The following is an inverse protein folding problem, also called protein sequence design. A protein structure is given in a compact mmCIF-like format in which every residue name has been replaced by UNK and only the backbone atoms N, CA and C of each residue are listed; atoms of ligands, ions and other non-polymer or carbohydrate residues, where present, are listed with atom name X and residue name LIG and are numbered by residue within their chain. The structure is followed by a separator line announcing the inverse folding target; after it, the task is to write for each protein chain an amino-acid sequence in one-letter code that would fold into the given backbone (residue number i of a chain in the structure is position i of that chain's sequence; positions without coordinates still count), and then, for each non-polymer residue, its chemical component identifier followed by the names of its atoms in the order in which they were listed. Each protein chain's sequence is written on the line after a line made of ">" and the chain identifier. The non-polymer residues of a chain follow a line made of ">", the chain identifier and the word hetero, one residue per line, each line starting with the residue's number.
data_IF_228439735673
#
_entry.id   IF_228439735673
#
_cell.length_a   1.000
_cell.length_b   1.000
_cell.length_c   1.000
_cell.angle_alpha   90.00
_cell.angle_beta   90.00
_cell.angle_gamma   90.00
#
_symmetry.space_group_name_H-M   'P 1'
#
loop_
_entity.id
_entity.type
_entity.pdbx_description
1 polymer ?
#
# COMPACT_ATOMS: atom_id res chain seq x y z
N UNK A 1 6.75 -10.78 12.90
CA UNK A 1 7.44 -10.98 11.63
C UNK A 1 7.22 -9.51 11.11
N UNK A 2 8.16 -9.17 10.00
CA UNK A 2 7.86 -7.66 9.22
C UNK A 2 7.25 -8.46 8.03
N UNK A 3 6.04 -7.64 7.84
CA UNK A 3 5.55 -8.07 6.59
C UNK A 3 6.32 -8.00 5.55
N UNK A 4 6.76 -8.96 4.67
CA UNK A 4 7.20 -8.37 3.00
C UNK A 4 6.87 -7.97 2.08
N UNK A 5 7.63 -6.62 1.74
CA UNK A 5 7.19 -6.45 0.27
C UNK A 5 7.73 -6.10 -0.59
N UNK A 6 7.02 -6.37 -2.17
CA UNK A 6 7.52 -6.47 -3.15
C UNK A 6 7.08 -5.23 -4.11
N UNK A 7 8.02 -5.26 -4.85
CA UNK A 7 7.49 -3.69 -6.01
C UNK A 7 7.74 -3.89 -7.48
N UNK A 8 6.85 -4.19 -8.43
CA UNK A 8 7.44 -4.03 -9.58
C UNK A 8 6.88 -2.55 -10.38
N UNK A 9 7.91 -1.97 -10.84
CA UNK A 9 7.94 -0.65 -11.49
C UNK A 9 7.10 -0.47 -12.48
N UNK A 10 5.85 0.30 -12.96
CA UNK A 10 5.01 0.04 -13.38
C UNK A 10 4.39 1.09 -14.08
N UNK A 11 3.75 1.27 -15.45
CA UNK A 11 2.99 2.19 -15.56
C UNK A 11 2.16 1.98 -16.85
N UNK A 12 0.91 2.07 -16.33
CA UNK A 12 -0.58 1.96 -17.32
C UNK A 12 -1.33 0.27 -17.22
N UNK A 13 -1.87 -0.19 -18.50
CA UNK A 13 -1.88 -1.87 -18.49
C UNK A 13 -0.49 -2.14 -19.17
N UNK A 14 -0.26 -2.91 -18.56
CA UNK A 14 1.60 -3.86 -18.98
C UNK A 14 1.27 -5.31 -18.59
N UNK A 15 0.43 -5.88 -19.58
CA UNK A 15 0.92 -7.62 -19.16
C UNK A 15 2.25 -8.16 -18.67
N UNK A 16 3.26 -7.96 -19.27
CA UNK A 16 4.47 -8.28 -18.87
C UNK A 16 5.05 -8.37 -17.45
N UNK A 17 4.78 -7.22 -17.02
CA UNK A 17 4.90 -6.72 -15.61
C UNK A 17 3.92 -7.52 -14.67
N UNK A 18 2.49 -8.00 -15.54
CA UNK A 18 1.93 -8.51 -14.69
C UNK A 18 2.23 -10.03 -14.62
N UNK A 19 2.40 -10.77 -16.07
CA UNK A 19 3.25 -12.23 -15.56
C UNK A 19 4.69 -12.13 -15.01
N UNK A 20 5.33 -11.08 -15.03
CA UNK A 20 6.15 -11.21 -14.25
C UNK A 20 6.21 -11.11 -12.30
N UNK A 21 5.08 -10.12 -12.36
CA UNK A 21 4.46 -10.39 -10.86
C UNK A 21 4.33 -11.10 -10.60
N UNK A 22 3.07 -12.14 -11.10
CA UNK A 22 2.70 -13.23 -10.42
C UNK A 22 3.20 -14.17 -10.61
N UNK A 23 4.72 -14.91 -12.16
CA UNK A 23 5.34 -15.77 -11.61
C UNK A 23 6.14 -15.64 -10.07
N UNK A 24 7.00 -14.16 -9.94
CA UNK A 24 7.56 -13.90 -8.95
C UNK A 24 6.73 -14.19 -7.64
N UNK A 25 5.60 -13.84 -7.72
CA UNK A 25 4.98 -13.92 -6.27
C UNK A 25 4.52 -15.81 -6.45
N UNK A 26 4.11 -16.54 -7.01
CA UNK A 26 4.36 -18.00 -7.21
C UNK A 26 5.56 -18.62 -6.49
N UNK A 27 6.68 -18.11 -7.22
CA UNK A 27 8.07 -18.55 -6.21
C UNK A 27 8.49 -18.11 -5.18
N UNK A 28 8.14 -16.99 -4.85
CA UNK A 28 7.86 -16.55 -3.60
C UNK A 28 7.18 -17.85 -2.82
N UNK A 29 6.10 -17.60 -2.98
CA UNK A 29 5.27 -18.14 -2.35
C UNK A 29 5.34 -19.83 -1.57
N UNK A 30 5.92 -20.59 -3.36
CA UNK A 30 6.13 -21.87 -2.87
C UNK A 30 7.45 -21.96 -2.14
N UNK A 31 8.32 -20.84 -2.26
CA UNK A 31 9.61 -20.81 -1.26
C UNK A 31 9.44 -20.69 0.33
N UNK A 32 8.24 -20.14 0.38
CA UNK A 32 7.99 -20.05 1.59
C UNK A 32 6.95 -20.52 2.17
N UNK A 33 6.28 -21.78 1.55
CA UNK A 33 5.28 -22.81 2.37
C UNK A 33 3.94 -21.85 2.06
N UNK A 34 3.41 -20.80 1.41
CA UNK A 34 2.56 -20.26 1.00
C UNK A 34 1.59 -20.85 0.15
N UNK A 35 0.42 -21.24 0.38
CA UNK A 35 -0.56 -21.88 -0.16
C UNK A 35 -1.40 -21.01 -0.92
N UNK A 36 -1.27 -20.07 -1.14
CA UNK A 36 -2.17 -18.91 -1.34
C UNK A 36 -2.23 -17.64 -1.81
N UNK A 37 -2.00 -17.39 -3.09
CA UNK A 37 -2.08 -15.85 -3.69
C UNK A 37 -3.25 -15.31 -3.86
N UNK A 38 -3.83 -13.82 -3.24
CA UNK A 38 -4.79 -13.34 -3.38
C UNK A 38 -4.63 -12.00 -4.94
N UNK A 39 -5.12 -12.34 -5.54
CA UNK A 39 -5.28 -10.97 -6.76
C UNK A 39 -5.91 -10.11 -5.82
N UNK A 40 -5.35 -8.85 -6.18
CA UNK A 40 -6.16 -8.24 -5.33
C UNK A 40 -6.48 -6.67 -7.03
N UNK A 41 -7.85 -6.19 -7.30
CA UNK A 41 -7.78 -5.77 -8.50
C UNK A 41 -9.19 -4.27 -7.81
N UNK A 42 -8.97 -3.20 -8.58
CA UNK A 42 -9.70 -2.69 -7.90
C UNK A 42 -11.29 -2.74 -7.58
N UNK A 43 -11.67 -3.36 -9.01
CA UNK A 43 -13.08 -3.72 -9.41
C UNK A 43 -13.29 -5.28 -9.42
N UNK A 44 -14.67 -6.31 -9.23
CA UNK A 44 -14.28 -7.49 -10.00
C UNK A 44 -15.59 -7.34 -11.50
N UNK A 45 -16.60 -6.40 -11.74
CA UNK A 45 -17.70 -5.88 -12.36
C UNK A 45 -16.97 -5.74 -13.74
N UNK A 46 -15.69 -5.06 -14.43
CA UNK A 46 -14.74 -5.07 -15.59
C UNK A 46 -13.71 -5.86 -15.05
N UNK A 47 -13.52 -6.43 -14.32
CA UNK A 47 -12.27 -7.61 -14.39
C UNK A 47 -12.24 -8.22 -15.86
N UNK A 48 -12.99 -9.05 -15.98
CA UNK A 48 -12.61 -10.03 -17.22
C UNK A 48 -12.57 -9.60 -18.38
N UNK A 49 -12.94 -8.10 -18.53
CA UNK A 49 -12.70 -7.00 -20.07
C UNK A 49 -11.12 -6.46 -19.51
N UNK A 50 -10.35 -6.54 -18.65
CA UNK A 50 -9.49 -5.80 -18.60
C UNK A 50 -7.91 -6.87 -19.26
N UNK A 51 -6.65 -6.25 -19.35
CA UNK A 51 -5.91 -7.01 -20.16
C UNK A 51 -5.37 -8.13 -19.14
N UNK A 52 -5.85 -7.76 -17.29
CA UNK A 52 -4.91 -9.12 -17.05
C UNK A 52 -6.21 -10.10 -16.59
N UNK A 53 -7.84 -9.64 -17.01
CA UNK A 53 -8.62 -10.94 -17.09
C UNK A 53 -8.98 -11.37 -18.42
N UNK A 54 -8.38 -10.53 -19.73
CA UNK A 54 -7.88 -11.64 -20.61
C UNK A 54 -6.68 -12.28 -20.81
N UNK A 55 -5.92 -12.40 -20.12
CA UNK A 55 -4.86 -13.18 -19.78
C UNK A 55 -5.43 -14.12 -19.35
N UNK A 56 -6.23 -13.91 -18.07
CA UNK A 56 -6.65 -15.38 -17.56
C UNK A 56 -7.67 -16.28 -18.37
N UNK A 57 -8.67 -15.30 -19.59
CA UNK A 57 -9.57 -15.97 -20.32
C UNK A 57 -10.58 -16.23 -19.34
N UNK A 58 -11.97 -15.59 -20.68
CA UNK A 58 -12.99 -15.72 -19.72
C UNK A 58 -13.87 -16.38 -18.82
N UNK A 59 -13.23 -17.73 -19.40
CA UNK A 59 -13.87 -19.01 -18.00
C UNK A 59 -13.04 -18.30 -16.83
N UNK A 60 -11.73 -18.46 -16.90
CA UNK A 60 -11.16 -18.27 -15.93
C UNK A 60 -11.61 -17.17 -14.93
N UNK A 61 -11.62 -15.89 -15.44
CA UNK A 61 -12.15 -14.66 -15.02
C UNK A 61 -13.51 -14.43 -14.44
N UNK A 62 -14.01 -15.53 -14.99
CA UNK A 62 -15.52 -15.51 -14.42
C UNK A 62 -15.65 -16.16 -13.29
N UNK A 63 -14.95 -17.07 -13.33
CA UNK A 63 -14.74 -18.20 -12.07
C UNK A 63 -14.50 -17.62 -10.94
N UNK A 64 -13.38 -16.75 -11.11
CA UNK A 64 -12.21 -15.53 -10.16
C UNK A 64 -13.48 -14.81 -9.73
N UNK A 65 -14.43 -13.86 -10.47
CA UNK A 65 -15.30 -12.62 -10.23
C UNK A 65 -16.22 -13.47 -9.61
N UNK A 66 -16.42 -14.55 -9.62
CA UNK A 66 -17.45 -15.25 -8.35
C UNK A 66 -17.22 -15.88 -7.05
N UNK A 67 -16.03 -15.58 -7.05
CA UNK A 67 -15.47 -15.96 -5.69
C UNK A 67 -14.69 -17.82 -5.86
N UNK A 68 -14.44 -18.09 -7.21
CA UNK A 68 -13.63 -19.08 -7.26
C UNK A 68 -12.48 -19.37 -7.20
N UNK A 69 -11.82 -20.44 -7.14
CA UNK A 69 -10.28 -20.72 -6.69
C UNK A 69 -9.75 -21.28 -8.35
N UNK A 70 -8.40 -20.88 -8.52
CA UNK A 70 -7.47 -21.15 -9.85
C UNK A 70 -6.29 -22.22 -8.59
N UNK A 71 -5.93 -23.29 -9.54
CA UNK A 71 -4.88 -24.00 -9.20
C UNK A 71 -3.65 -23.01 -10.24
N UNK A 72 -2.71 -22.55 -9.73
CA UNK A 72 -1.29 -22.30 -9.96
C UNK A 72 -0.52 -23.49 -10.20
N UNK A 73 -0.34 -24.46 -9.83
CA UNK A 73 0.25 -25.52 -9.49
C UNK A 73 1.27 -25.32 -7.96
N UNK A 74 2.33 -26.49 -7.80
CA UNK A 74 2.78 -26.32 -6.62
C UNK A 74 1.80 -26.31 -5.36
N UNK A 75 1.35 -26.60 -5.14
CA UNK A 75 0.37 -26.39 -3.60
C UNK A 75 -0.06 -25.24 -3.78
N UNK A 76 -0.01 -23.95 -5.00
CA UNK A 76 -0.44 -22.74 -4.74
C UNK A 76 -1.73 -22.55 -5.24
N UNK A 77 -3.06 -21.98 -4.53
CA UNK A 77 -4.16 -21.51 -4.99
C UNK A 77 -4.24 -20.09 -5.28
N UNK A 78 -4.63 -19.63 -6.22
CA UNK A 78 -5.68 -18.34 -6.38
C UNK A 78 -6.44 -17.83 -6.67
N UNK A 79 -7.21 -16.60 -5.67
CA UNK A 79 -8.26 -16.31 -5.74
C UNK A 79 -8.63 -14.88 -5.79
N UNK A 80 -9.99 -14.11 -6.47
CA UNK A 80 -9.58 -12.54 -6.45
C UNK A 80 -10.49 -11.89 -5.55
N UNK A 81 -9.46 -10.81 -4.86
CA UNK A 81 -10.49 -10.10 -3.97
C UNK A 81 -10.50 -8.36 -4.52
N UNK A 82 -11.39 -7.62 -3.95
CA UNK A 82 -11.31 -6.55 -4.02
C UNK A 82 -10.42 -5.81 -2.86
N UNK A 83 -9.73 -4.11 -2.30
CA UNK A 83 -9.94 -4.16 -1.05
C UNK A 83 -10.72 -4.06 -0.12
N UNK A 84 -12.24 -3.55 -0.62
CA UNK A 84 -12.83 -3.41 0.58
C UNK A 84 -13.42 -4.79 1.29
N UNK A 85 -13.13 -5.91 0.66
CA UNK A 85 -13.68 -7.31 1.08
C UNK A 85 -12.22 -7.84 2.28
N UNK A 86 -11.07 -7.18 2.21
CA UNK A 86 -10.25 -7.95 3.06
C UNK A 86 -10.27 -7.22 4.52
N UNK A 87 -10.87 -7.91 5.11
CA UNK A 87 -10.35 -7.91 6.63
C UNK A 87 -9.17 -8.01 7.08
N UNK A 88 -8.85 -7.04 8.73
CA UNK A 88 -8.27 -7.25 9.53
C UNK A 88 -7.68 -8.87 10.21
N UNK A 89 -9.08 -9.16 10.33
CA UNK A 89 -8.61 -10.56 11.42
C UNK A 89 -8.61 -11.85 10.35
N UNK A 90 -8.64 -11.43 9.29
CA UNK A 90 -8.24 -12.92 7.86
C UNK A 90 -6.79 -13.26 8.10
N UNK A 91 -6.20 -13.86 7.73
CA UNK A 91 -5.19 -14.79 7.50
C UNK A 91 -4.66 -14.32 6.35
N UNK A 92 -4.31 -14.04 5.29
CA UNK A 92 -3.64 -13.86 3.91
C UNK A 92 -2.12 -14.11 3.65
N UNK A 93 -2.00 -14.89 2.89
CA UNK A 93 -0.76 -15.70 1.76
C UNK A 93 -0.02 -13.94 1.56
N UNK A 94 0.21 -14.40 0.06
CA UNK A 94 0.58 -13.09 -0.73
C UNK A 94 -0.67 -12.16 -1.42
N UNK A 95 -0.59 -11.29 -1.30
CA UNK A 95 -1.45 -10.48 -1.83
C UNK A 95 -1.07 -10.09 -3.22
N UNK A 96 -1.42 -9.98 -4.07
CA UNK A 96 -1.11 -9.45 -5.57
C UNK A 96 -1.72 -8.51 -5.59
N UNK A 97 -1.44 -7.17 -5.31
CA UNK A 97 -2.26 -5.84 -5.71
C UNK A 97 -1.88 -5.24 -6.69
N UNK A 98 -3.19 -5.08 -7.81
CA UNK A 98 -2.72 -4.48 -9.30
C UNK A 98 -3.52 -3.70 -9.18
N UNK A 99 -2.69 -2.14 -9.85
CA UNK A 99 -3.45 -1.22 -10.36
C UNK A 99 -4.23 -0.82 -9.26
N UNK A 100 -4.01 -1.02 -8.16
CA UNK A 100 -4.60 -0.04 -6.70
C UNK A 100 -4.39 1.14 -6.52
N UNK A 101 -5.19 1.81 -6.29
CA UNK A 101 -5.41 3.13 -6.19
C UNK A 101 -4.37 3.76 -4.62
N UNK A 102 -3.59 4.84 -4.26
CA UNK A 102 -3.09 4.75 -2.81
C UNK A 102 -4.65 4.33 -2.08
N UNK A 103 -5.90 5.24 -1.94
CA UNK A 103 -6.38 4.83 -0.85
C UNK A 103 -6.98 3.12 -0.77
N UNK A 104 -6.82 2.41 -1.93
CA UNK A 104 -6.92 0.98 -1.76
C UNK A 104 -5.79 0.42 -1.04
N UNK A 105 -4.55 0.58 -1.76
CA UNK A 105 -3.55 0.01 -1.25
C UNK A 105 -3.61 0.67 0.28
N UNK A 106 -3.85 1.62 0.94
CA UNK A 106 -3.68 2.04 2.34
C UNK A 106 -4.65 1.43 2.90
N UNK A 107 -5.71 -0.06 2.77
CA UNK A 107 -6.15 -0.92 3.06
C UNK A 107 -5.67 -2.26 2.89
N UNK A 108 -4.44 -2.00 2.13
CA UNK A 108 -3.98 -3.54 2.03
C UNK A 108 -2.75 -3.23 3.12
N UNK A 109 -2.31 -2.01 3.14
CA UNK A 109 -1.38 -1.23 4.23
C UNK A 109 -1.47 -1.93 5.46
N UNK A 110 -3.28 -1.41 6.25
CA UNK A 110 -3.72 -1.88 7.07
C UNK A 110 -3.85 -2.95 7.64
N UNK A 111 -3.25 -3.79 6.73
CA UNK A 111 -3.71 -5.35 7.64
C UNK A 111 -2.66 -6.25 8.66
N UNK A 112 -2.56 -6.77 9.18
CA UNK A 112 -1.94 -7.32 10.14
C UNK A 112 -1.42 -8.65 10.47
N UNK A 113 -1.96 -9.17 9.69
CA UNK A 113 -1.86 -10.45 9.15
C UNK A 113 -1.71 -10.83 7.92
N UNK A 114 -0.92 -10.45 7.10
CA UNK A 114 -0.11 -10.73 5.77
C UNK A 114 1.20 -11.56 5.92
N UNK A 115 1.38 -12.36 5.08
CA UNK A 115 2.98 -13.38 4.84
C UNK A 115 3.40 -12.13 3.85
N UNK A 116 2.69 -11.68 2.48
CA UNK A 116 3.75 -10.62 1.73
C UNK A 116 2.86 -10.27 1.11
N UNK A 117 3.14 -9.04 0.52
CA UNK A 117 2.27 -7.69 -0.58
C UNK A 117 3.63 -7.86 -1.70
N UNK A 118 2.72 -7.72 -2.75
CA UNK A 118 3.39 -7.67 -3.94
C UNK A 118 2.58 -6.70 -4.55
N UNK A 119 2.77 -5.30 -5.37
CA UNK A 119 2.36 -4.21 -6.16
C UNK A 119 3.25 -4.08 -6.89
N UNK A 120 1.99 -4.05 -8.22
CA UNK A 120 2.14 -3.89 -9.09
C UNK A 120 1.01 -2.25 -9.77
N UNK A 121 1.82 -1.09 -9.95
CA UNK A 121 1.01 0.19 -9.50
C UNK A 121 0.51 0.36 -11.09
N UNK A 122 -0.58 1.03 -11.15
CA UNK A 122 -0.77 2.35 -12.39
C UNK A 122 -0.11 3.10 -13.07
N UNK A 123 -0.02 3.59 -12.06
CA UNK A 123 0.62 5.02 -11.97
C UNK A 123 2.35 5.29 -11.07
N UNK A 124 3.01 5.35 -12.06
CA UNK A 124 4.52 5.67 -11.61
C UNK A 124 4.25 6.09 -10.28
N UNK A 125 3.71 7.74 -10.04
CA UNK A 125 4.13 8.14 -9.06
C UNK A 125 3.04 7.69 -7.59
N UNK A 126 2.24 6.85 -7.99
CA UNK A 126 2.12 6.29 -6.66
C UNK A 126 2.90 5.16 -6.51
N UNK A 127 2.99 4.05 -7.50
CA UNK A 127 4.44 3.13 -7.14
C UNK A 127 5.73 4.12 -6.52
N UNK A 128 6.51 5.03 -7.01
CA UNK A 128 7.48 5.73 -6.18
C UNK A 128 7.19 6.23 -5.00
N UNK A 129 6.29 6.50 -4.48
CA UNK A 129 5.33 6.87 -3.52
C UNK A 129 5.55 6.04 -2.50
N UNK A 130 5.01 4.67 -2.66
CA UNK A 130 4.87 3.64 -2.14
C UNK A 130 6.13 3.11 -2.18
N UNK A 131 7.04 3.01 -2.82
CA UNK A 131 8.30 2.58 -2.71
C UNK A 131 9.23 2.81 -1.50
N UNK A 132 9.04 5.03 -1.79
CA UNK A 132 9.59 5.39 -0.75
C UNK A 132 9.07 5.38 0.91
N UNK A 133 7.89 4.98 0.83
CA UNK A 133 7.30 4.55 2.07
C UNK A 133 7.85 3.50 2.82
N UNK A 134 7.75 2.54 1.67
CA UNK A 134 7.67 0.79 2.26
C UNK A 134 9.17 0.28 2.43
N UNK A 135 10.04 1.11 1.42
CA UNK A 135 11.31 0.31 1.11
C UNK A 135 11.33 -1.26 0.90
N UNK A 136 10.47 -1.60 -0.05
CA UNK A 136 10.31 -2.70 -0.65
C UNK A 136 11.33 -3.47 -1.55
N UNK A 137 11.63 -4.93 -1.70
CA UNK A 137 12.23 -5.14 -3.01
C UNK A 137 11.84 -5.14 -4.54
N UNK A 138 12.52 -4.69 -5.27
CA UNK A 138 12.22 -4.56 -6.74
C UNK A 138 12.04 -5.75 -7.01
N UNK A 139 11.39 -6.40 -7.72
CA UNK A 139 11.18 -7.63 -8.77
C UNK A 139 11.21 -6.70 -10.05
N UNK A 140 12.39 -7.40 -10.96
CA UNK A 140 12.51 -7.41 -12.35
C UNK A 140 14.06 -5.41 -12.21
N UNK A 141 13.79 -5.26 -13.30
CA UNK A 141 14.64 -3.74 -13.54
C UNK A 141 14.52 -2.80 -12.35
N UNK A 142 15.25 -2.17 -11.44
CA UNK A 142 15.30 -0.62 -10.94
C UNK A 142 15.38 0.29 -12.40
N UNK A 143 14.49 1.31 -12.14
CA UNK A 143 14.78 2.74 -13.17
C UNK A 143 14.37 4.00 -12.45
N UNK A 144 13.48 3.73 -11.65
CA UNK A 144 12.76 4.84 -11.01
C UNK A 144 13.93 5.56 -10.25
N UNK A 145 13.85 6.74 -10.41
CA UNK A 145 14.68 7.72 -9.09
C UNK A 145 13.50 8.25 -8.42
N UNK A 146 13.84 7.55 -6.72
CA UNK A 146 13.02 8.28 -5.74
C UNK A 146 13.88 9.34 -5.04
N UNK A 147 13.11 9.93 -3.89
CA UNK A 147 13.74 11.01 -3.43
C UNK A 147 12.80 10.20 -1.95
N UNK A 148 14.34 9.70 -0.92
CA UNK A 148 13.79 8.95 -0.04
C UNK A 148 13.10 10.15 1.52
N UNK A 149 12.11 9.62 2.09
CA UNK A 149 12.01 10.06 3.07
C UNK A 149 12.57 10.82 3.88
N UNK A 150 12.83 11.69 4.06
CA UNK A 150 14.29 11.55 4.89
C UNK A 150 13.72 13.15 5.95
N UNK A 151 13.14 12.87 6.89
CA UNK A 151 13.35 13.72 8.60
C UNK A 151 14.23 13.82 9.24
N UNK A 152 14.82 15.28 9.45
CA UNK A 152 15.59 15.11 10.80
C UNK A 152 15.13 14.56 12.23
N UNK A 153 15.99 14.28 13.27
CA UNK A 153 15.56 13.24 14.18
C UNK A 153 14.31 14.50 15.37
N UNK A 154 14.54 15.83 15.08
CA UNK A 154 13.45 16.33 15.91
C UNK A 154 12.04 16.55 15.29
N UNK A 155 12.03 16.60 13.79
CA UNK A 155 10.61 15.87 13.44
C UNK A 155 10.36 14.45 13.53
N UNK A 156 10.93 13.53 13.04
CA UNK A 156 10.68 12.08 13.83
C UNK A 156 10.21 12.01 15.28
N UNK A 157 11.14 12.16 15.80
CA UNK A 157 10.18 12.86 17.28
C UNK A 157 8.89 13.26 17.75
N UNK A 158 8.90 14.14 17.07
CA UNK A 158 7.55 14.90 17.05
C UNK A 158 6.26 14.37 16.75
N UNK A 159 6.37 13.32 15.39
CA UNK A 159 5.53 12.68 14.46
C UNK A 159 5.66 11.11 15.40
N UNK A 160 6.28 11.40 16.19
CA UNK A 160 6.20 9.87 16.55
C UNK A 160 5.76 10.08 17.81
N UNK A 161 6.09 11.24 18.58
CA UNK A 161 4.60 11.50 19.47
C UNK A 161 3.29 11.76 19.67
N UNK A 162 3.15 12.47 18.48
CA UNK A 162 1.90 12.94 17.80
C UNK A 162 1.04 11.39 17.88
N UNK A 163 1.39 10.41 17.12
CA UNK A 163 1.19 9.20 16.83
C UNK A 163 0.70 7.86 17.75
N UNK A 164 1.56 8.08 19.16
CA UNK A 164 1.47 7.52 20.36
C UNK A 164 0.50 8.57 21.15
N UNK A 165 0.32 9.89 21.30
CA UNK A 165 -0.75 10.06 21.44
C UNK A 165 -2.44 10.34 21.14
N UNK A 166 -2.23 10.41 19.63
CA UNK A 166 -3.63 10.26 18.96
C UNK A 166 -4.35 8.67 18.72
N UNK A 167 -5.62 8.76 18.80
CA UNK A 167 -6.17 7.53 18.60
C UNK A 167 -6.00 7.58 17.09
N UNK A 168 -5.62 6.38 16.59
CA UNK A 168 -5.84 6.66 14.80
C UNK A 168 -7.13 6.09 14.37
N UNK A 169 -7.66 4.92 15.03
CA UNK A 169 -9.26 5.12 14.75
C UNK A 169 -10.09 5.77 14.43
N UNK A 170 -9.76 7.65 15.15
CA UNK A 170 -10.58 9.10 14.64
C UNK A 170 -9.52 9.63 14.25
N UNK A 171 -8.28 9.75 14.06
CA UNK A 171 -7.29 10.71 13.61
C UNK A 171 -7.29 11.95 13.82
N UNK A 172 -7.73 13.00 13.47
CA UNK A 172 -7.62 14.36 14.13
C UNK A 172 -9.21 14.66 13.95
N UNK A 173 -9.98 13.88 14.03
CA UNK A 173 -11.48 14.53 14.24
C UNK A 173 -11.76 14.85 15.37
N UNK A 174 -11.37 14.35 16.43
CA UNK A 174 -11.43 15.25 17.98
C UNK A 174 -10.29 16.30 17.98
N UNK A 175 -11.48 17.48 18.79
CA UNK A 175 -10.37 19.02 18.30
C UNK A 175 -9.50 19.14 19.41
N UNK A 176 -9.26 17.87 20.64
CA UNK A 176 -7.78 18.03 21.46
C UNK A 176 -7.10 17.59 20.27
N UNK A 177 -7.23 16.65 19.99
CA UNK A 177 -5.84 16.09 19.09
C UNK A 177 -5.44 16.77 17.91
N UNK A 178 -6.46 17.73 17.47
CA UNK A 178 -6.21 18.56 16.41
C UNK A 178 -5.55 19.41 16.50
N UNK A 179 -5.71 20.21 18.11
CA UNK A 179 -4.94 21.51 18.24
C UNK A 179 -3.97 20.70 19.14
N UNK A 180 -3.76 19.36 19.23
CA UNK A 180 -1.98 18.90 19.76
C UNK A 180 -1.39 18.89 18.59
N UNK A 181 -1.85 18.20 17.14
CA UNK A 181 -1.25 18.21 16.09
C UNK A 181 -1.20 19.59 15.70
N UNK A 182 -1.55 20.48 16.00
CA UNK A 182 -1.05 22.20 15.42
C UNK A 182 -0.38 22.56 16.30
N UNK A 183 0.19 22.45 18.09
CA UNK A 183 1.11 22.45 18.73
C UNK A 183 2.46 22.14 18.08
N UNK A 184 2.45 20.95 17.77
CA UNK A 184 3.46 20.49 17.31
C UNK A 184 4.04 20.66 16.51
N UNK A 185 3.17 20.91 15.11
CA UNK A 185 3.66 21.29 13.69
C UNK A 185 4.30 23.00 13.85
N UNK A 186 3.33 23.79 14.74
CA UNK A 186 3.52 25.27 14.92
C UNK A 186 5.09 25.60 15.83
N UNK A 187 5.47 24.53 16.82
CA UNK A 187 6.40 24.56 17.34
C UNK A 187 7.68 23.80 16.45
N UNK A 188 7.49 22.94 15.29
CA UNK A 188 8.80 22.45 14.31
C UNK A 188 9.27 23.88 13.49
N UNK A 189 7.79 24.55 12.81
CA UNK A 189 8.15 25.74 12.31
C UNK A 189 9.16 27.07 12.88
N UNK A 190 8.68 27.40 14.13
CA UNK A 190 9.13 28.42 14.57
C UNK A 190 10.72 27.72 15.14
N UNK A 191 11.17 26.38 15.59
CA UNK A 191 12.44 26.24 15.03
C UNK A 191 13.51 26.01 13.90
N UNK A 192 12.54 26.53 12.76
CA UNK A 192 13.07 26.90 11.27
C UNK A 192 13.22 25.08 10.47
N UNK A 193 12.56 24.10 11.23
CA UNK A 193 12.44 23.07 10.06
C UNK A 193 11.59 23.04 9.23
N UNK A 194 11.90 22.74 8.35
CA UNK A 194 10.98 22.66 6.70
C UNK A 194 10.56 20.79 6.67
N UNK A 195 9.63 21.09 6.52
CA UNK A 195 9.01 19.93 6.05
C UNK A 195 7.73 19.67 5.24
N UNK A 196 8.03 18.83 4.34
CA UNK A 196 7.40 18.67 3.15
C UNK A 196 6.02 17.87 3.57
N UNK A 197 4.61 18.20 3.19
CA UNK A 197 3.23 18.10 3.72
C UNK A 197 2.94 16.84 3.12
N UNK A 198 3.59 16.18 1.80
CA UNK A 198 3.11 14.62 1.38
C UNK A 198 4.26 13.86 1.96
N UNK A 199 5.50 14.60 2.95
CA UNK A 199 5.93 13.13 2.88
C UNK A 199 5.51 13.22 4.59
N UNK A 200 4.82 14.08 5.13
CA UNK A 200 4.17 13.63 6.54
C UNK A 200 3.07 12.77 6.49
N UNK A 201 2.33 12.63 5.03
CA UNK A 201 0.82 11.77 4.80
C UNK A 201 1.86 10.31 4.70
N UNK A 202 2.80 10.27 4.02
CA UNK A 202 3.96 8.75 3.82
C UNK A 202 4.16 8.55 5.19
N UNK A 203 5.02 9.31 5.88
CA UNK A 203 5.12 8.94 7.50
C UNK A 203 3.77 8.36 8.24
N UNK A 204 2.96 8.96 8.04
CA UNK A 204 1.46 8.92 9.02
C UNK A 204 1.26 7.40 8.87
N UNK A 205 1.11 7.08 7.07
CA UNK A 205 0.75 5.90 6.75
C UNK A 205 1.45 4.62 7.05
N UNK A 206 3.07 5.19 7.41
CA UNK A 206 3.77 4.31 7.59
C UNK A 206 3.79 3.68 8.76
N UNK A 207 3.29 4.75 9.81
CA UNK A 207 3.16 4.62 11.50
C UNK A 207 1.64 4.25 11.76
N UNK A 208 0.88 3.78 10.65
CA UNK A 208 -0.62 3.37 10.95
C UNK A 208 -1.48 3.92 10.96
N UNK A 209 -1.40 5.03 10.13
CA UNK A 209 -2.65 5.74 10.32
C UNK A 209 -3.47 5.36 9.13
N UNK A 210 -4.43 5.60 9.21
CA UNK A 210 -5.45 5.23 8.07
C UNK A 210 -5.27 6.69 7.02
N UNK A 211 -5.51 6.28 5.89
CA UNK A 211 -5.13 7.32 4.61
C UNK A 211 -5.79 8.80 4.40
N UNK A 212 -7.29 8.52 4.54
CA UNK A 212 -8.18 9.47 5.42
C UNK A 212 -7.47 10.47 6.60
N UNK A 213 -7.08 9.58 7.33
CA UNK A 213 -6.60 10.73 8.89
C UNK A 213 -5.01 11.19 8.24
N UNK A 214 -4.06 10.70 7.36
CA UNK A 214 -3.22 10.58 7.20
C UNK A 214 -3.34 12.17 6.03
N UNK A 215 -4.50 11.81 5.19
CA UNK A 215 -4.56 12.90 4.09
C UNK A 215 -4.74 14.45 5.07
N UNK A 216 -5.65 14.52 6.35
CA UNK A 216 -5.89 15.26 7.06
C UNK A 216 -4.89 16.30 7.93
N UNK A 217 -3.83 14.97 8.13
CA UNK A 217 -2.88 15.69 8.92
C UNK A 217 -1.94 16.53 7.45
N UNK A 218 -1.68 15.73 6.26
CA UNK A 218 -1.05 16.14 5.19
C UNK A 218 -1.73 17.90 4.70
N UNK A 219 -2.98 17.87 4.98
CA UNK A 219 -3.66 18.97 4.93
C UNK A 219 -3.59 20.28 6.31
N UNK A 220 -3.10 19.53 7.32
CA UNK A 220 -2.75 20.72 8.36
C UNK A 220 -0.95 21.12 8.66
N UNK A 221 -0.54 19.88 8.18
CA UNK A 221 1.16 20.40 7.50
C UNK A 221 1.58 21.72 7.04
N UNK A 222 0.15 21.43 5.41
CA UNK A 222 0.72 22.35 4.55
C UNK A 222 0.29 23.71 5.01
N UNK A 223 -0.50 23.99 5.60
CA UNK A 223 -1.18 25.15 5.97
C UNK A 223 0.28 25.74 7.57
N UNK A 224 1.06 25.14 7.85
CA UNK A 224 2.30 25.56 8.44
C UNK A 224 3.38 25.61 8.03
N UNK A 225 3.76 24.98 7.25
CA UNK A 225 4.34 25.07 5.93
C UNK A 225 4.70 25.14 4.62
N UNK A 226 4.00 25.84 3.84
CA UNK A 226 3.37 26.22 2.48
C UNK A 226 2.70 27.41 2.91
#
# INVERSE_FOLDING_TARGET
>A
MSIQRFLIENHGPNIEAFKMALAEAIKFSHSNGIGQIILVVPAKGGFPGTIIGEFFGDRISKLLCKGGVVDLGHGISMNLEIPRNLSSHKNFGTLLATYLSEEDMSIIDALRIVQAIVYLPWHEEEGKKWLACWNPVIWGNSSWIIKPLTFTQDIEEALSRLTKVINLSTGLVHPSDKEFAKRIFLKLKNEGHQIEPEDVKFWAIKNGWQARHAKELKKLATKYFL
#
